data_IF_723071269373
#
_entry.id   IF_723071269373
#
_cell.length_a   1.000
_cell.length_b   1.000
_cell.length_c   1.000
_cell.angle_alpha   90.00
_cell.angle_beta   90.00
_cell.angle_gamma   90.00
#
_symmetry.space_group_name_H-M   'P 1'
#
loop_
_entity.id
_entity.type
_entity.pdbx_description
1 polymer ?
#
# COMPACT_ATOMS: atom_id res chain seq x y z
N UNK A 1 20.25 12.27 -4.28
CA UNK A 1 19.52 11.02 -3.74
C UNK A 1 18.21 11.00 -2.52
N UNK A 2 17.19 11.08 -3.27
CA UNK A 2 16.75 10.85 -2.15
C UNK A 2 15.48 9.19 -1.75
N UNK A 3 15.47 9.35 -0.53
CA UNK A 3 14.27 7.79 -0.23
C UNK A 3 13.23 8.56 0.16
N UNK A 4 12.03 7.70 -0.71
CA UNK A 4 10.61 7.80 -0.12
C UNK A 4 10.57 6.90 0.21
N UNK A 5 8.91 7.20 1.70
CA UNK A 5 8.09 6.37 1.98
C UNK A 5 6.60 6.05 1.16
N UNK A 6 6.61 4.86 0.71
CA UNK A 6 5.42 4.73 0.13
C UNK A 6 4.20 3.97 0.88
N UNK A 7 3.63 4.27 1.51
CA UNK A 7 1.92 3.69 2.61
C UNK A 7 0.88 3.10 1.89
N UNK A 8 0.94 2.10 1.44
CA UNK A 8 0.27 1.43 0.64
C UNK A 8 -1.51 1.04 1.23
N UNK A 9 -2.52 1.52 0.73
CA UNK A 9 -3.80 1.30 0.50
C UNK A 9 -4.06 1.11 2.30
N UNK A 10 -3.54 2.34 3.48
CA UNK A 10 -3.97 2.28 4.59
C UNK A 10 -5.69 2.57 4.53
N UNK A 11 -6.74 2.15 4.56
CA UNK A 11 -8.32 2.29 3.92
C UNK A 11 -9.06 1.52 4.90
N UNK A 12 -10.01 2.22 4.86
CA UNK A 12 -11.31 1.46 5.86
C UNK A 12 -11.47 -0.11 5.34
N UNK A 13 -11.56 0.11 4.21
CA UNK A 13 -12.33 -1.21 3.82
C UNK A 13 -11.54 -2.31 4.13
N UNK A 14 -10.04 -2.04 4.30
CA UNK A 14 -8.88 -3.14 4.66
C UNK A 14 -8.36 -3.12 6.15
N UNK A 15 -9.21 -2.52 7.02
CA UNK A 15 -8.94 -2.48 7.89
C UNK A 15 -10.29 -2.83 9.25
N UNK A 16 -9.93 -3.41 10.05
CA UNK A 16 -11.13 -4.43 10.78
C UNK A 16 -12.37 -3.34 11.23
N UNK A 17 -13.47 -3.94 10.53
CA UNK A 17 -15.01 -3.27 10.04
C UNK A 17 -15.00 -3.11 8.53
N UNK A 18 -14.01 -2.96 8.13
CA UNK A 18 -14.14 -2.64 6.46
C UNK A 18 -15.14 -4.33 5.71
N UNK A 19 -14.96 -4.17 4.36
CA UNK A 19 -15.63 -4.93 3.60
C UNK A 19 -14.40 -5.79 3.05
N UNK A 20 -13.03 -5.82 3.91
CA UNK A 20 -12.39 -6.74 2.71
C UNK A 20 -11.02 -6.35 4.14
N UNK A 21 -11.74 -6.59 5.30
CA UNK A 21 -10.54 -6.32 6.21
C UNK A 21 -9.46 -7.41 6.36
N UNK A 22 -8.32 -7.36 6.59
CA UNK A 22 -7.23 -7.45 7.17
C UNK A 22 -6.74 -7.54 8.22
N UNK A 23 -6.62 -8.16 9.17
CA UNK A 23 -6.45 -8.33 10.62
C UNK A 23 -5.14 -7.81 11.21
N UNK A 24 -5.27 -6.43 12.16
CA UNK A 24 -4.36 -5.82 12.30
C UNK A 24 -4.17 -4.32 11.31
N UNK A 25 -4.80 -4.47 10.58
CA UNK A 25 -4.88 -2.98 9.27
C UNK A 25 -4.87 -1.73 10.18
N UNK A 26 -5.93 -1.99 11.39
CA UNK A 26 -5.96 -0.50 12.03
C UNK A 26 -4.98 -0.34 13.21
N UNK A 27 -3.86 -1.29 13.39
CA UNK A 27 -3.01 -0.92 14.28
C UNK A 27 -1.67 -0.45 13.33
N UNK A 28 -1.74 -0.94 11.83
CA UNK A 28 -0.33 -0.69 10.70
C UNK A 28 -1.04 0.79 10.90
N UNK A 29 -2.48 1.26 10.20
CA UNK A 29 -2.63 2.83 10.11
C UNK A 29 -1.98 3.69 11.44
N UNK A 30 -1.93 2.85 12.48
CA UNK A 30 -1.45 4.24 13.68
C UNK A 30 -0.25 4.08 13.84
N UNK A 31 0.74 2.87 12.90
CA UNK A 31 1.99 2.88 13.13
C UNK A 31 2.95 3.64 11.74
N UNK A 32 2.20 3.48 10.59
CA UNK A 32 2.38 4.49 9.83
C UNK A 32 2.16 5.84 9.77
N UNK A 33 1.00 6.50 10.19
CA UNK A 33 1.02 7.48 10.65
C UNK A 33 2.01 8.03 11.52
N UNK A 34 2.64 7.37 12.87
CA UNK A 34 3.87 7.47 13.71
C UNK A 34 5.12 7.94 12.68
N UNK A 35 5.56 6.77 11.49
CA UNK A 35 6.47 6.78 10.63
C UNK A 35 6.29 8.20 10.08
N UNK A 36 4.57 8.64 9.08
CA UNK A 36 4.73 9.96 8.77
C UNK A 36 5.41 10.92 9.47
N UNK A 37 4.52 11.12 10.73
CA UNK A 37 5.21 12.32 11.33
C UNK A 37 6.42 12.37 11.17
N UNK A 38 7.45 11.14 11.63
CA UNK A 38 8.91 11.92 11.73
C UNK A 38 9.25 11.11 10.29
N UNK A 39 8.67 11.53 9.28
CA UNK A 39 9.59 10.95 7.92
C UNK A 39 10.72 11.56 7.80
N UNK A 40 11.10 13.20 8.02
CA UNK A 40 12.36 14.03 8.17
C UNK A 40 13.29 13.29 8.75
N UNK A 41 13.13 12.96 9.89
CA UNK A 41 13.80 12.69 10.86
C UNK A 41 14.73 11.17 10.59
N UNK A 42 13.49 10.30 10.09
CA UNK A 42 14.21 8.70 9.78
C UNK A 42 15.09 8.75 8.09
N UNK A 43 14.79 10.36 7.31
CA UNK A 43 15.79 10.29 6.22
C UNK A 43 14.66 10.65 5.16
N UNK A 44 13.37 10.13 5.07
CA UNK A 44 13.05 10.44 3.86
C UNK A 44 12.54 11.93 3.50
N UNK A 45 13.09 11.98 1.84
CA UNK A 45 13.04 13.30 1.56
C UNK A 45 11.33 13.22 0.50
N UNK A 46 10.53 12.26 0.34
CA UNK A 46 9.10 12.42 0.01
C UNK A 46 8.34 11.11 0.53
N UNK A 47 7.42 11.13 0.87
CA UNK A 47 6.01 10.13 1.61
C UNK A 47 5.01 10.98 0.61
N UNK A 48 4.61 9.21 0.15
CA UNK A 48 3.50 9.13 -0.67
C UNK A 48 2.63 8.19 -0.08
N UNK A 49 1.24 8.40 -0.35
CA UNK A 49 0.43 6.96 -0.69
C UNK A 49 -0.52 6.83 -1.24
N UNK A 50 -0.91 5.24 -1.84
CA UNK A 50 -1.98 4.48 -3.03
C UNK A 50 -3.15 4.49 -1.85
N UNK A 51 -4.35 4.43 -2.82
CA UNK A 51 -5.32 4.12 -2.57
C UNK A 51 -5.89 3.15 -3.46
N UNK A 52 -6.63 1.95 -3.31
CA UNK A 52 -7.84 1.58 -3.98
C UNK A 52 -8.49 2.47 -4.58
N UNK A 53 -9.26 2.64 -5.77
CA UNK A 53 -10.08 3.58 -6.18
C UNK A 53 -11.46 3.13 -6.57
N UNK A 54 -11.89 2.42 -6.85
CA UNK A 54 -12.96 1.85 -7.87
C UNK A 54 -14.18 2.63 -8.32
N UNK A 55 -14.13 2.70 -9.50
CA UNK A 55 -15.56 3.00 -10.48
C UNK A 55 -16.51 2.33 -10.56
N UNK A 56 -15.81 1.57 -11.06
CA UNK A 56 -16.35 0.03 -12.05
C UNK A 56 -15.47 -0.64 -12.29
N UNK A 57 -15.10 -1.70 -12.04
CA UNK A 57 -13.65 -2.38 -11.98
C UNK A 57 -14.12 -3.93 -12.71
N UNK A 58 -15.44 -4.40 -13.03
CA UNK A 58 -16.01 -4.95 -13.91
C UNK A 58 -15.91 -7.26 -12.56
N UNK A 59 -15.04 -7.59 -13.18
CA UNK A 59 -15.16 -9.16 -12.80
C UNK A 59 -14.24 -9.16 -11.57
N UNK A 60 -13.79 -7.89 -10.76
CA UNK A 60 -13.24 -7.72 -9.72
C UNK A 60 -13.77 -8.14 -8.68
N UNK A 61 -15.23 -7.52 -8.35
CA UNK A 61 -16.00 -7.76 -7.58
C UNK A 61 -16.94 -8.27 -7.77
N UNK A 62 -17.44 -9.38 -6.69
CA UNK A 62 -17.60 -10.68 -7.21
C UNK A 62 -18.55 -11.04 -5.64
N UNK A 63 -20.06 -11.52 -5.86
CA UNK A 63 -21.05 -11.61 -4.43
C UNK A 63 -20.75 -13.40 -4.18
N UNK A 64 -19.79 -13.84 -4.73
CA UNK A 64 -19.10 -15.57 -4.44
C UNK A 64 -17.32 -15.34 -5.05
N UNK A 65 -16.71 -14.24 -4.07
CA UNK A 65 -15.20 -13.99 -4.41
C UNK A 65 -14.58 -15.42 -4.13
N UNK A 66 -13.60 -15.54 -4.94
CA UNK A 66 -12.16 -16.51 -4.93
C UNK A 66 -11.16 -15.60 -3.86
N UNK A 67 -11.12 -14.74 -3.26
CA UNK A 67 -9.92 -14.01 -3.01
C UNK A 67 -8.58 -14.37 -3.63
N UNK A 68 -8.52 -14.37 -4.90
CA UNK A 68 -7.57 -14.81 -5.97
C UNK A 68 -7.65 -13.48 -6.72
N UNK A 69 -8.63 -13.49 -7.48
CA UNK A 69 -8.51 -12.44 -8.89
C UNK A 69 -10.16 -11.79 -8.55
N UNK A 70 -11.08 -12.06 -7.63
CA UNK A 70 -12.26 -11.92 -7.48
C UNK A 70 -12.21 -11.10 -5.80
N UNK A 71 -13.20 -10.52 -5.31
CA UNK A 71 -13.64 -9.69 -4.14
C UNK A 71 -14.61 -9.04 -4.03
N UNK A 72 -15.45 -9.16 -2.48
CA UNK A 72 -16.32 -8.08 -2.03
C UNK A 72 -16.29 -7.27 -2.76
N UNK A 73 -17.33 -6.50 -2.78
CA UNK A 73 -17.19 -4.90 -3.11
C UNK A 73 -16.15 -4.28 -2.06
N UNK A 74 -15.32 -3.29 -2.50
CA UNK A 74 -14.66 -2.63 -1.42
C UNK A 74 -14.18 -1.35 -1.87
N UNK A 75 -13.39 -0.42 -1.50
CA UNK A 75 -12.65 1.07 -1.91
C UNK A 75 -13.54 1.81 -3.18
N UNK A 76 -14.77 1.27 -2.95
CA UNK A 76 -15.70 2.15 -4.17
C UNK A 76 -15.52 3.56 -4.29
N UNK A 77 -15.25 4.56 -4.94
CA UNK A 77 -15.72 5.61 -5.04
C UNK A 77 -16.30 6.63 -4.39
N UNK A 78 -16.21 7.59 -3.03
CA UNK A 78 -17.54 8.10 -2.60
C UNK A 78 -17.74 7.48 -1.33
N UNK A 79 -17.73 6.33 -1.08
CA UNK A 79 -17.87 5.42 0.04
C UNK A 79 -16.56 5.48 1.38
N UNK A 80 -17.11 5.48 2.51
CA UNK A 80 -16.67 5.96 3.69
C UNK A 80 -15.69 4.53 3.88
N UNK A 81 -15.73 3.63 2.94
CA UNK A 81 -14.94 1.94 2.85
C UNK A 81 -13.32 2.57 1.83
N UNK A 82 -13.57 3.54 0.97
CA UNK A 82 -12.66 4.27 0.16
C UNK A 82 -11.62 5.17 0.71
N UNK A 83 -11.91 5.88 1.77
CA UNK A 83 -10.99 6.82 2.77
C UNK A 83 -10.23 6.18 3.55
N UNK A 84 -9.32 6.91 3.46
CA UNK A 84 -8.06 6.57 4.50
C UNK A 84 -8.39 6.47 6.15
N UNK A 85 -8.15 5.26 6.84
CA UNK A 85 -8.63 4.94 7.92
C UNK A 85 -8.34 6.42 9.33
N UNK A 86 -9.24 6.68 9.70
CA UNK A 86 -9.05 7.38 11.11
C UNK A 86 -7.69 7.59 11.69
N UNK A 87 -7.12 6.54 12.09
CA UNK A 87 -5.28 5.99 12.80
C UNK A 87 -4.50 7.00 12.08
N UNK A 88 -4.69 7.23 10.26
CA UNK A 88 -3.79 7.31 9.26
C UNK A 88 -4.13 9.09 8.49
N UNK A 89 -5.61 9.24 8.80
CA UNK A 89 -5.82 10.31 8.35
C UNK A 89 -5.03 11.14 8.91
N UNK A 90 -4.87 11.48 9.96
CA UNK A 90 -4.02 12.59 10.72
C UNK A 90 -2.80 13.17 9.75
N UNK A 91 -2.05 11.73 9.36
CA UNK A 91 -0.90 12.46 8.72
C UNK A 91 -1.51 13.15 7.26
N UNK A 92 -1.77 12.76 7.01
CA UNK A 92 -2.65 13.25 5.50
C UNK A 92 -3.51 14.93 5.71
N UNK A 93 -3.86 14.61 6.29
CA UNK A 93 -4.46 16.15 6.86
C UNK A 93 -3.71 16.96 7.19
N UNK A 94 -2.52 17.24 8.00
CA UNK A 94 -1.48 17.79 8.13
C UNK A 94 -0.37 17.93 7.19
N UNK A 95 -0.78 17.69 5.77
CA UNK A 95 -0.09 17.58 4.56
C UNK A 95 1.46 16.93 4.62
N UNK A 96 1.64 15.69 5.52
CA UNK A 96 2.60 15.03 5.92
C UNK A 96 3.10 14.09 4.26
N UNK A 97 1.78 13.78 3.55
CA UNK A 97 1.79 13.04 2.11
C UNK A 97 1.67 13.93 1.00
N UNK A 98 2.85 13.81 0.73
CA UNK A 98 3.00 14.75 -0.55
C UNK A 98 2.31 14.82 -1.65
N UNK A 99 1.79 13.25 -1.92
CA UNK A 99 1.17 12.56 -3.15
C UNK A 99 0.53 11.75 -2.52
N UNK A 100 -1.27 11.46 -3.03
CA UNK A 100 -1.81 10.35 -2.92
C UNK A 100 -1.99 9.68 -4.81
N UNK A 101 -1.61 8.36 -4.71
CA UNK A 101 -2.11 7.52 -6.21
C UNK A 101 -3.04 6.51 -5.86
N UNK A 102 -3.84 6.96 -6.81
CA UNK A 102 -5.29 6.09 -7.00
C UNK A 102 -5.31 5.02 -8.20
N UNK A 103 -5.14 4.06 -7.98
CA UNK A 103 -5.36 2.92 -8.35
C UNK A 103 -6.74 2.04 -8.54
N UNK A 104 -7.05 1.49 -10.03
CA UNK A 104 -8.01 0.67 -9.87
C UNK A 104 -9.38 1.24 -10.46
N UNK A 105 -9.01 2.53 -11.02
CA UNK A 105 -10.27 2.85 -11.64
C UNK A 105 -12.00 1.97 -12.73
N UNK A 106 -10.98 0.84 -12.87
CA UNK A 106 -12.19 0.17 -14.42
C UNK A 106 -11.25 -1.25 -14.63
N UNK A 107 -10.36 -1.37 -13.37
CA UNK A 107 -9.66 -2.86 -13.61
C UNK A 107 -9.10 -3.24 -11.97
N UNK A 108 -9.31 -4.17 -12.11
CA UNK A 108 -8.14 -4.52 -10.98
C UNK A 108 -6.69 -4.30 -11.00
N UNK A 109 -6.34 -3.58 -9.90
CA UNK A 109 -4.68 -2.90 -9.93
C UNK A 109 -4.25 -3.13 -7.93
N UNK A 110 -3.33 -3.88 -8.04
CA UNK A 110 -2.49 -4.13 -7.01
C UNK A 110 -1.09 -3.23 -6.62
N UNK A 111 -0.54 -3.02 -7.32
CA UNK A 111 0.74 -2.13 -7.39
C UNK A 111 0.39 -1.04 -7.32
N UNK A 112 1.06 0.14 -6.59
CA UNK A 112 0.73 1.62 -6.90
C UNK A 112 1.61 2.32 -7.61
N UNK A 113 2.01 1.41 -8.64
CA UNK A 113 2.88 1.71 -9.75
C UNK A 113 1.93 1.73 -10.74
N UNK A 114 0.60 1.20 -10.71
CA UNK A 114 -0.44 1.07 -11.61
C UNK A 114 -1.31 2.40 -11.35
N UNK A 115 -1.10 3.04 -10.92
CA UNK A 115 -1.48 4.33 -9.97
C UNK A 115 -1.44 5.62 -10.51
N UNK A 116 -1.86 6.61 -10.55
CA UNK A 116 -1.66 7.99 -11.06
C UNK A 116 -2.15 9.03 -9.68
N UNK A 117 -1.60 10.22 -9.88
CA UNK A 117 -1.72 11.07 -9.15
C UNK A 117 -3.06 12.01 -9.46
N UNK A 118 -3.52 12.97 -8.94
CA UNK A 118 -4.66 13.99 -9.55
C UNK A 118 -4.16 14.58 -10.48
N UNK A 119 -2.65 15.02 -11.13
CA UNK A 119 -2.27 15.27 -11.95
C UNK A 119 -2.50 14.46 -13.29
N UNK A 120 -2.79 12.85 -12.84
CA UNK A 120 -2.70 11.80 -14.17
C UNK A 120 -1.15 11.53 -13.89
N UNK A 121 -0.08 11.69 -13.10
CA UNK A 121 1.22 11.56 -13.60
C UNK A 121 1.26 9.78 -12.41
N UNK A 122 1.94 9.27 -13.19
CA UNK A 122 2.16 7.71 -12.68
C UNK A 122 3.23 7.91 -11.49
N UNK A 123 3.24 7.10 -10.59
CA UNK A 123 4.18 6.91 -9.20
C UNK A 123 5.78 6.77 -9.80
N UNK A 124 5.85 6.12 -10.57
CA UNK A 124 7.56 5.93 -10.98
C UNK A 124 7.72 7.24 -11.51
N UNK A 125 7.00 8.11 -12.31
CA UNK A 125 7.85 9.18 -12.83
C UNK A 125 7.31 10.34 -11.67
N UNK A 126 6.80 10.68 -11.04
CA UNK A 126 6.62 11.55 -9.66
C UNK A 126 7.88 11.03 -9.18
N UNK A 127 8.21 9.90 -8.73
CA UNK A 127 9.19 9.75 -7.80
C UNK A 127 10.75 9.94 -8.75
N UNK A 128 11.34 10.10 -9.95
CA UNK A 128 12.09 9.76 -10.28
C UNK A 128 12.18 11.65 -10.57
N UNK A 129 10.80 12.36 -10.91
CA UNK A 129 11.00 14.17 -11.32
C UNK A 129 11.62 14.59 -9.59
N UNK A 130 11.34 13.76 -8.88
CA UNK A 130 12.30 14.64 -7.20
C UNK A 130 13.35 13.99 -6.58
N UNK A 131 13.98 12.97 -7.76
CA UNK A 131 15.54 12.55 -7.53
C UNK A 131 15.39 11.33 -6.49
N UNK A 132 13.82 10.65 -6.28
CA UNK A 132 14.13 9.21 -5.63
C UNK A 132 15.04 8.57 -5.98
N UNK A 133 16.11 7.35 -5.50
CA UNK A 133 16.52 6.45 -6.14
C UNK A 133 16.04 5.41 -5.03
N UNK A 134 15.38 5.24 -3.44
CA UNK A 134 15.04 4.69 -2.46
C UNK A 134 13.74 4.26 -2.60
N UNK A 135 13.32 3.21 -2.67
CA UNK A 135 11.87 2.92 -1.81
C UNK A 135 11.16 2.60 -0.32
N UNK A 136 11.17 2.38 0.29
CA UNK A 136 10.62 2.15 1.53
C UNK A 136 9.10 1.72 1.49
N UNK A 137 8.69 0.58 2.03
CA UNK A 137 7.43 0.15 1.43
C UNK A 137 6.44 -0.54 2.33
N UNK A 138 5.34 0.28 3.03
CA UNK A 138 4.41 -0.23 4.00
C UNK A 138 3.13 -0.11 3.66
N UNK A 139 2.41 -0.71 4.33
CA UNK A 139 1.00 -0.72 4.41
C UNK A 139 0.33 -2.29 4.23
N UNK A 140 -0.74 -2.31 3.86
CA UNK A 140 -1.67 -3.34 3.72
C UNK A 140 -2.25 -4.12 1.96
N UNK A 141 -2.03 -5.17 1.90
CA UNK A 141 -1.42 -6.37 2.46
C UNK A 141 -0.69 -6.69 2.23
N UNK A 142 0.36 -7.29 2.94
CA UNK A 142 1.85 -7.57 3.02
C UNK A 142 2.14 -8.55 1.52
N UNK A 143 1.21 -9.51 1.03
CA UNK A 143 1.02 -10.23 0.52
C UNK A 143 -0.20 -10.07 -0.80
N UNK A 144 -0.12 -9.04 -0.93
CA UNK A 144 -1.08 -8.64 -2.10
C UNK A 144 -0.22 -7.23 -2.44
N UNK A 145 -0.93 -6.09 -2.17
CA UNK A 145 -0.90 -4.74 -2.83
C UNK A 145 1.37 -4.12 -2.48
N UNK A 146 1.21 -4.47 -0.96
CA UNK A 146 2.83 -4.09 -0.51
C UNK A 146 3.34 -4.65 -1.51
N UNK A 147 2.92 -6.12 -1.40
CA UNK A 147 4.22 -6.91 -2.65
C UNK A 147 4.11 -7.28 -3.69
N UNK A 148 3.27 -6.48 -4.47
CA UNK A 148 3.14 -5.84 -5.85
C UNK A 148 3.79 -4.44 -6.13
N UNK A 149 3.63 -3.72 -5.49
CA UNK A 149 4.42 -2.32 -5.28
C UNK A 149 5.79 -2.02 -5.03
N UNK A 150 6.22 -3.45 -4.09
CA UNK A 150 7.65 -3.59 -3.75
C UNK A 150 8.43 -4.38 -5.52
N UNK A 151 7.65 -4.91 -5.85
CA UNK A 151 8.11 -6.09 -6.93
C UNK A 151 8.59 -5.04 -7.96
N UNK A 152 7.43 -3.79 -8.13
CA UNK A 152 7.09 -3.08 -9.44
C UNK A 152 8.15 -1.97 -9.24
N UNK A 153 8.50 -1.44 -7.96
CA UNK A 153 9.83 -0.55 -7.44
C UNK A 153 11.05 -0.92 -7.55
N UNK A 154 11.26 -2.25 -7.64
CA UNK A 154 12.67 -3.17 -7.85
C UNK A 154 12.50 -2.85 -9.27
N UNK A 155 11.65 -3.71 -10.10
CA UNK A 155 11.66 -3.72 -12.07
C UNK A 155 12.22 -2.64 -12.14
N UNK A 156 11.06 -0.92 -11.31
CA UNK A 156 11.08 0.12 -12.01
C UNK A 156 13.17 0.80 -12.05
N UNK A 157 13.68 -0.04 -10.68
CA UNK A 157 15.07 -0.01 -10.65
C UNK A 157 15.29 0.57 -9.60
N UNK A 158 14.49 0.99 -8.60
CA UNK A 158 14.68 1.85 -6.94
C UNK A 158 15.13 0.64 -6.00
N UNK A 159 16.04 1.02 -5.65
CA UNK A 159 16.46 0.42 -4.06
C UNK A 159 14.98 0.43 -3.17
N UNK A 160 14.72 -1.07 -3.03
CA UNK A 160 13.69 -1.47 -2.91
C UNK A 160 13.58 -1.90 -1.55
N UNK A 161 12.77 -1.62 -0.15
CA UNK A 161 13.04 -2.13 0.92
C UNK A 161 11.35 -2.08 1.35
N UNK A 162 11.12 -3.69 2.14
CA UNK A 162 10.09 -3.71 2.98
C UNK A 162 9.91 -3.18 4.58
N UNK A 163 9.14 -2.21 5.19
CA UNK A 163 9.04 -2.80 6.40
C UNK A 163 7.86 -3.37 7.09
N UNK A 164 8.60 -4.89 7.43
CA UNK A 164 7.52 -5.74 7.44
C UNK A 164 6.93 -5.52 8.88
N UNK A 165 7.18 -4.54 9.98
CA UNK A 165 6.55 -4.69 11.51
C UNK A 165 5.74 -3.56 10.92
N UNK A 166 5.55 -2.91 9.65
CA UNK A 166 4.45 -1.98 9.26
C UNK A 166 4.05 -2.47 8.03
N UNK A 167 3.74 -4.10 8.53
CA UNK A 167 2.68 -4.22 7.17
C UNK A 167 1.48 -5.20 7.90
N UNK A 168 0.50 -5.41 7.47
CA UNK A 168 -0.47 -6.32 7.53
C UNK A 168 -0.62 -7.27 6.60
N UNK A 169 -0.72 -9.12 6.73
CA UNK A 169 -1.03 -9.90 5.62
C UNK A 169 -2.21 -10.79 6.20
N UNK A 170 -2.67 -11.12 4.82
CA UNK A 170 -4.00 -11.99 5.01
C UNK A 170 -3.64 -13.31 5.62
N UNK A 171 -2.56 -14.21 5.62
CA UNK A 171 -2.54 -15.37 5.69
C UNK A 171 -1.22 -15.80 5.77
N UNK A 172 -0.75 -16.72 6.94
CA UNK A 172 0.66 -17.04 7.11
C UNK A 172 1.68 -18.00 5.90
N UNK A 173 0.53 -18.56 5.18
CA UNK A 173 0.95 -19.17 3.93
C UNK A 173 1.28 -17.87 2.68
N UNK A 174 0.43 -17.07 2.64
CA UNK A 174 0.66 -16.11 1.61
C UNK A 174 1.45 -15.46 1.59
N UNK A 175 1.71 -14.93 2.68
CA UNK A 175 2.58 -13.98 3.24
C UNK A 175 4.25 -14.62 3.67
N UNK A 176 4.34 -15.91 3.65
CA UNK A 176 5.59 -16.86 3.61
C UNK A 176 6.20 -16.57 2.13
N UNK A 177 5.12 -16.61 1.19
CA UNK A 177 4.95 -17.22 -0.76
C UNK A 177 5.49 -15.40 -0.67
N UNK A 178 4.87 -14.33 -0.73
CA UNK A 178 4.96 -13.19 -0.89
C UNK A 178 6.57 -12.66 -0.44
N UNK A 179 7.07 -12.91 0.57
CA UNK A 179 8.60 -12.92 1.42
C UNK A 179 9.70 -13.74 0.54
N UNK A 180 9.15 -14.41 -0.12
CA UNK A 180 10.28 -15.17 -0.72
C UNK A 180 10.30 -14.65 -2.42
N UNK A 181 9.04 -14.32 -2.85
CA UNK A 181 9.25 -13.41 -4.13
C UNK A 181 10.21 -12.28 -4.11
N UNK A 182 9.46 -11.70 -3.04
CA UNK A 182 10.10 -10.29 -2.60
C UNK A 182 12.26 -10.58 -2.43
N UNK A 183 12.21 -11.64 -1.92
CA UNK A 183 14.07 -12.22 -1.69
C UNK A 183 14.37 -11.78 -2.90
N UNK A 184 13.31 -13.01 -3.66
CA UNK A 184 14.28 -13.67 -5.08
C UNK A 184 14.52 -11.99 -6.19
N UNK A 185 13.27 -11.07 -5.90
CA UNK A 185 13.17 -10.17 -6.78
C UNK A 185 14.25 -9.04 -6.16
N UNK A 186 15.67 -9.42 -5.16
CA UNK A 186 16.43 -8.16 -4.61
C UNK A 186 15.57 -7.67 -3.92
N UNK A 187 14.25 -7.74 -3.44
CA UNK A 187 14.09 -6.48 -2.10
C UNK A 187 14.52 -6.68 -0.64
N UNK A 188 15.11 -5.62 0.21
CA UNK A 188 15.48 -5.90 1.37
C UNK A 188 14.44 -6.21 1.89
N UNK A 189 14.18 -6.89 3.47
CA UNK A 189 12.93 -7.13 4.27
C UNK A 189 13.99 -7.01 5.51
N UNK A 190 12.92 -6.17 6.25
CA UNK A 190 13.14 -5.82 7.58
C UNK A 190 12.15 -6.33 8.61
N UNK A 191 12.21 -6.95 10.00
CA UNK A 191 11.05 -7.19 11.06
C UNK A 191 10.16 -8.10 10.32
N UNK A 192 8.96 -8.27 11.34
CA UNK A 192 8.15 -9.67 10.79
C UNK A 192 6.87 -8.59 10.54
N UNK A 193 6.37 -9.26 9.76
CA UNK A 193 4.50 -8.96 9.17
C UNK A 193 3.93 -9.06 10.55
N UNK A 194 2.78 -8.18 10.71
CA UNK A 194 1.22 -8.75 11.00
C UNK A 194 0.63 -10.03 10.55
N UNK A 195 0.45 -10.78 11.39
CA UNK A 195 -0.78 -11.63 10.75
C UNK A 195 -0.62 -12.23 11.48
N UNK A 196 -2.81 -11.87 11.62
CA UNK A 196 -3.60 -12.76 12.99
C UNK A 196 -3.30 -14.38 12.53
N UNK A 197 -3.47 -14.99 13.69
CA UNK A 197 -3.70 -16.49 13.72
C UNK A 197 -3.90 -17.51 12.65
N UNK A 198 -3.07 -18.24 12.78
CA UNK A 198 -3.40 -19.83 11.96
C UNK A 198 -4.80 -20.36 12.67
#
# INVERSE_FOLDING_TARGET
MGRALIVVDVQNDFCEGGSVPVAGGAGIAVKACDLVGRAAEAGYTQVVATRDHHIDPGDHFSDTPDFKTSWPVHCVVGTQGSDFHPNFLPAVEAGAVDAVFYKGAYAAAYSGFEGADEDGTGLAAWLRARGVTAVDVVGIATDHCVKATALDAAAAGFATQVLLDLTAGVSHSTVRQACEELRQAGVELSGAPVVAGA
#
